data_IF_272731065968
#
_entry.id   IF_272731065968
#
_cell.length_a   1.000
_cell.length_b   1.000
_cell.length_c   1.000
_cell.angle_alpha   90.00
_cell.angle_beta   90.00
_cell.angle_gamma   90.00
#
_symmetry.space_group_name_H-M   'P 1'
#
loop_
_entity.id
_entity.type
_entity.pdbx_description
1 polymer ?
#
# COMPACT_ATOMS: atom_id res chain seq x y z
N UNK A 1 41.50 -21.49 2.59
CA UNK A 1 40.53 -22.47 4.25
C UNK A 1 39.53 -21.66 4.90
N UNK A 2 38.40 -21.41 4.09
CA UNK A 2 37.33 -20.84 4.45
C UNK A 2 35.71 -21.30 4.85
N UNK A 3 35.84 -21.02 6.01
CA UNK A 3 35.15 -21.60 7.32
C UNK A 3 33.55 -21.29 7.02
N UNK A 4 32.36 -22.23 6.55
CA UNK A 4 31.24 -22.17 6.05
C UNK A 4 30.84 -21.96 6.65
N UNK A 5 30.04 -20.63 7.36
CA UNK A 5 28.71 -21.10 8.68
C UNK A 5 27.74 -21.37 8.21
N UNK A 6 27.35 -22.24 8.29
CA UNK A 6 26.04 -23.13 7.81
C UNK A 6 24.55 -22.16 8.38
N UNK A 7 23.90 -21.57 7.96
CA UNK A 7 22.49 -21.12 7.74
C UNK A 7 21.34 -22.34 8.38
N UNK A 8 21.22 -22.02 9.43
CA UNK A 8 20.00 -23.18 10.21
C UNK A 8 18.49 -23.26 9.04
N UNK A 9 18.45 -24.14 9.00
CA UNK A 9 17.09 -24.04 8.10
C UNK A 9 16.45 -23.91 9.20
N UNK A 10 14.80 -23.77 9.11
CA UNK A 10 13.38 -23.84 9.90
C UNK A 10 12.97 -25.21 9.39
N UNK A 11 12.93 -26.33 10.58
CA UNK A 11 12.05 -27.40 10.52
C UNK A 11 10.53 -26.70 10.58
N UNK A 12 10.15 -27.35 9.23
CA UNK A 12 8.39 -27.14 9.05
C UNK A 12 7.83 -28.47 9.64
N UNK A 13 6.68 -28.09 10.53
CA UNK A 13 5.74 -29.56 10.77
C UNK A 13 5.13 -29.66 9.76
N UNK A 14 4.76 -30.97 9.84
CA UNK A 14 3.87 -31.50 8.67
C UNK A 14 2.21 -31.00 8.74
N UNK A 15 1.59 -30.31 7.77
CA UNK A 15 0.05 -29.83 8.04
C UNK A 15 -0.81 -31.72 8.00
N UNK A 16 -1.43 -31.52 9.01
CA UNK A 16 -2.81 -32.50 8.91
C UNK A 16 -3.74 -31.30 8.65
N UNK A 17 -4.67 -32.13 7.03
CA UNK A 17 -5.79 -31.74 6.59
C UNK A 17 -6.71 -32.96 7.11
N UNK A 18 -8.03 -31.87 7.22
CA UNK A 18 -9.38 -32.66 7.75
C UNK A 18 -9.93 -31.75 8.89
N UNK A 19 -10.31 -30.51 8.73
CA UNK A 19 -11.45 -30.21 9.72
C UNK A 19 -12.69 -28.91 9.18
N UNK A 20 -13.40 -29.45 8.29
CA UNK A 20 -14.49 -28.77 7.71
C UNK A 20 -15.36 -28.32 9.16
N UNK A 21 -15.15 -27.08 9.03
CA UNK A 21 -16.31 -26.29 9.81
C UNK A 21 -17.20 -25.06 9.47
N UNK A 22 -17.89 -25.64 8.28
CA UNK A 22 -18.87 -24.54 7.73
C UNK A 22 -20.03 -24.31 8.72
N UNK A 23 -20.74 -22.93 9.18
CA UNK A 23 -21.50 -22.57 9.95
C UNK A 23 -21.76 -22.60 11.78
N UNK A 24 -22.22 -21.89 12.04
CA UNK A 24 -22.42 -20.67 12.41
C UNK A 24 -22.16 -19.50 12.02
N UNK A 25 -23.61 -18.97 12.60
CA UNK A 25 -24.42 -17.10 12.25
C UNK A 25 -23.76 -16.42 13.36
N UNK A 26 -23.60 -15.57 13.21
CA UNK A 26 -22.88 -14.51 13.64
C UNK A 26 -22.29 -13.21 13.22
N UNK A 27 -23.63 -12.08 12.80
CA UNK A 27 -22.47 -10.86 12.30
C UNK A 27 -21.17 -10.14 13.69
N UNK A 28 -20.63 -9.73 12.79
CA UNK A 28 -19.32 -9.98 13.99
C UNK A 28 -19.49 -8.31 14.08
N UNK A 29 -20.61 -8.06 14.72
CA UNK A 29 -20.20 -6.47 15.32
C UNK A 29 -18.74 -5.89 15.49
N UNK A 30 -18.54 -5.37 14.86
CA UNK A 30 -16.63 -4.82 14.97
C UNK A 30 -16.42 -4.72 16.65
N UNK A 31 -16.02 -5.56 17.15
CA UNK A 31 -16.01 -5.01 18.74
C UNK A 31 -14.37 -4.11 18.77
N UNK A 32 -15.06 -2.88 19.30
CA UNK A 32 -13.32 -2.16 19.25
C UNK A 32 -12.58 -2.64 20.20
N UNK A 33 -11.13 -3.17 20.15
CA UNK A 33 -10.60 -3.06 21.13
C UNK A 33 -10.04 -1.97 21.84
N UNK A 34 -10.95 -1.85 22.82
CA UNK A 34 -10.40 -0.72 23.82
C UNK A 34 -9.44 -0.93 25.02
N UNK A 35 -8.64 -0.56 24.67
CA UNK A 35 -7.65 -0.39 25.48
C UNK A 35 -7.78 0.31 26.60
N UNK A 36 -7.87 -0.28 27.98
CA UNK A 36 -7.99 0.82 29.26
C UNK A 36 -6.19 0.62 29.77
N UNK A 37 -6.31 2.09 29.99
CA UNK A 37 -4.79 2.63 30.30
C UNK A 37 -4.91 3.16 31.62
N UNK A 38 -4.68 2.34 32.70
CA UNK A 38 -4.49 3.08 34.44
C UNK A 38 -3.32 4.28 34.48
N UNK A 39 -3.17 4.57 33.71
CA UNK A 39 -2.51 6.34 33.66
C UNK A 39 -2.74 6.96 32.77
N UNK A 40 -2.13 8.21 33.24
CA UNK A 40 -2.31 9.12 31.80
C UNK A 40 -1.48 9.48 31.48
N UNK A 41 -0.93 8.52 30.43
CA UNK A 41 0.52 8.43 29.96
C UNK A 41 0.28 9.37 28.59
N UNK A 42 1.02 10.66 28.77
CA UNK A 42 1.48 11.49 27.36
C UNK A 42 2.28 10.87 26.50
N UNK A 43 1.40 10.73 25.65
CA UNK A 43 2.08 10.25 24.23
C UNK A 43 3.34 11.77 23.68
N UNK A 44 4.52 10.29 22.74
CA UNK A 44 5.52 11.45 22.38
C UNK A 44 5.05 12.45 21.06
N UNK A 45 5.36 13.10 21.22
CA UNK A 45 5.03 14.05 19.44
C UNK A 45 6.38 13.99 18.85
N UNK A 46 5.66 13.59 17.76
CA UNK A 46 6.92 13.30 16.70
C UNK A 46 6.91 14.45 15.29
N UNK A 47 7.35 15.57 15.33
CA UNK A 47 7.41 16.31 14.78
C UNK A 47 7.09 16.15 13.17
N UNK A 48 7.07 14.58 12.59
CA UNK A 48 6.93 13.88 10.92
C UNK A 48 5.87 12.95 11.73
N UNK A 49 5.29 12.84 12.89
CA UNK A 49 3.37 11.86 13.05
C UNK A 49 2.99 12.07 11.77
N UNK A 50 2.88 10.97 11.26
CA UNK A 50 2.04 10.37 9.78
C UNK A 50 0.61 11.10 10.33
N UNK A 51 -0.01 11.80 9.36
CA UNK A 51 -1.64 12.80 9.28
C UNK A 51 -2.17 11.45 8.45
N UNK A 52 -3.59 11.43 8.46
CA UNK A 52 -4.40 10.47 8.03
C UNK A 52 -4.75 11.78 7.45
N UNK A 53 -5.32 11.64 5.63
CA UNK A 53 -5.74 12.65 5.08
C UNK A 53 -6.84 13.80 5.34
N UNK A 54 -7.94 13.17 6.06
CA UNK A 54 -9.06 14.38 6.83
C UNK A 54 -8.04 14.95 7.50
N UNK A 55 -7.27 14.81 8.23
CA UNK A 55 -6.44 16.05 9.11
C UNK A 55 -5.74 16.66 8.92
N UNK A 56 -5.02 16.70 7.16
CA UNK A 56 -4.16 17.06 6.49
C UNK A 56 -4.49 18.51 6.57
N UNK A 57 -3.72 19.59 6.70
CA UNK A 57 -4.11 20.88 6.35
C UNK A 57 -3.69 21.14 4.75
N UNK A 58 -4.73 21.08 3.76
CA UNK A 58 -4.56 21.35 2.54
C UNK A 58 -3.74 23.07 1.95
N UNK A 59 -3.09 23.27 2.42
CA UNK A 59 -2.20 24.82 2.65
C UNK A 59 -2.23 25.49 0.60
N UNK A 60 -2.75 24.64 0.16
CA UNK A 60 -2.79 24.88 -1.62
C UNK A 60 -3.27 25.14 -2.22
N UNK A 61 -3.82 26.07 -3.06
CA UNK A 61 -4.57 26.48 -3.84
C UNK A 61 -5.36 25.37 -4.76
N UNK A 62 -6.99 25.39 -5.16
CA UNK A 62 -7.64 24.45 -5.81
C UNK A 62 -6.58 23.24 -6.76
N UNK A 63 -6.12 24.19 -7.51
CA UNK A 63 -4.80 23.31 -8.53
C UNK A 63 -3.60 21.73 -7.79
N UNK A 64 -3.46 22.71 -6.61
CA UNK A 64 -2.88 21.88 -5.79
C UNK A 64 -3.21 20.24 -4.85
N UNK A 65 -4.46 20.85 -4.78
CA UNK A 65 -5.68 19.68 -4.22
C UNK A 65 -5.43 18.32 -5.38
N UNK A 66 -6.10 19.33 -6.62
CA UNK A 66 -6.65 18.22 -7.88
C UNK A 66 -4.61 17.57 -8.31
N UNK A 67 -3.91 17.85 -8.21
CA UNK A 67 -2.49 17.36 -8.37
C UNK A 67 -1.95 16.62 -7.15
N UNK A 68 -2.35 16.97 -6.09
CA UNK A 68 -1.96 15.80 -5.04
C UNK A 68 -3.00 14.99 -4.91
N UNK A 69 -4.40 14.66 -5.25
CA UNK A 69 -5.20 13.70 -5.37
C UNK A 69 -4.76 12.61 -6.33
N UNK A 70 -4.29 13.34 -7.64
CA UNK A 70 -3.71 12.80 -8.67
C UNK A 70 -2.71 11.96 -8.41
N UNK A 71 -2.03 11.86 -7.43
CA UNK A 71 -0.68 11.92 -7.19
C UNK A 71 -0.83 10.92 -6.20
N UNK A 72 -1.54 10.76 -5.28
CA UNK A 72 -2.28 9.64 -4.64
C UNK A 72 -2.82 8.88 -4.98
N UNK A 73 -3.93 8.92 -5.47
CA UNK A 73 -4.56 7.91 -6.74
C UNK A 73 -3.86 6.91 -6.80
N UNK A 74 -2.50 7.51 -8.17
CA UNK A 74 -1.78 6.45 -8.65
C UNK A 74 -0.83 5.81 -7.81
N UNK A 75 -0.25 6.87 -6.34
CA UNK A 75 0.13 5.78 -5.51
C UNK A 75 -0.23 4.62 -5.09
N UNK A 76 -2.04 5.06 -4.65
CA UNK A 76 -2.70 3.70 -4.43
C UNK A 76 -3.01 2.52 -5.25
N UNK A 77 -2.90 2.84 -6.98
CA UNK A 77 -2.94 1.75 -7.72
C UNK A 77 -1.94 1.59 -7.63
N UNK A 78 -0.46 1.73 -8.04
CA UNK A 78 0.86 1.32 -8.03
C UNK A 78 0.96 0.39 -6.44
N UNK A 79 0.82 0.78 -5.33
CA UNK A 79 0.69 0.12 -3.82
C UNK A 79 0.27 -1.35 -4.22
N UNK A 80 -1.08 -1.61 -5.19
CA UNK A 80 -1.89 -2.78 -5.17
C UNK A 80 -1.38 -3.32 -6.33
N UNK A 81 -0.24 -3.07 -7.20
CA UNK A 81 -0.09 -3.54 -8.33
C UNK A 81 0.97 -4.86 -8.43
N UNK A 82 -0.10 -6.05 -8.48
CA UNK A 82 0.16 -7.15 -8.72
C UNK A 82 -0.28 -8.00 -9.57
N UNK A 83 0.26 -9.33 -10.65
CA UNK A 83 -0.09 -9.68 -11.77
C UNK A 83 -2.13 -10.40 -11.96
N UNK A 84 -2.17 -10.19 -10.55
CA UNK A 84 -3.71 -10.63 -10.35
C UNK A 84 -4.95 -9.39 -10.60
N UNK A 85 -4.42 -8.48 -10.00
CA UNK A 85 -5.31 -7.22 -10.23
C UNK A 85 -5.25 -6.06 -11.56
N UNK A 86 -3.69 -6.50 -12.34
CA UNK A 86 -3.50 -5.96 -13.21
C UNK A 86 -4.70 -5.15 -13.94
N UNK A 87 -5.13 -5.79 -14.48
CA UNK A 87 -6.34 -5.26 -15.79
C UNK A 87 -7.08 -4.23 -15.04
N UNK A 88 -7.81 -4.83 -14.35
CA UNK A 88 -8.45 -3.32 -13.17
C UNK A 88 -8.02 -2.39 -13.04
N UNK A 89 -6.34 -2.47 -12.67
CA UNK A 89 -5.93 -0.99 -12.42
C UNK A 89 -5.25 -0.51 -13.43
N UNK A 90 -4.70 -1.07 -14.79
CA UNK A 90 -4.73 -0.78 -15.86
C UNK A 90 -5.79 0.42 -16.25
N UNK A 91 -7.18 -0.33 -15.98
CA UNK A 91 -8.75 0.55 -16.35
C UNK A 91 -8.81 1.59 -15.33
N UNK A 92 -8.10 1.81 -14.17
CA UNK A 92 -8.23 2.93 -13.10
C UNK A 92 -7.35 3.53 -13.55
N UNK A 93 -6.20 3.68 -13.89
CA UNK A 93 -4.80 4.28 -14.57
C UNK A 93 -5.65 5.33 -16.05
N UNK A 94 -6.10 4.51 -16.83
CA UNK A 94 -6.78 5.04 -17.81
C UNK A 94 -8.04 5.90 -17.48
N UNK A 95 -8.87 5.81 -16.51
CA UNK A 95 -9.90 6.71 -15.97
C UNK A 95 -9.41 8.00 -15.07
N UNK A 96 -7.98 8.24 -15.24
CA UNK A 96 -7.39 9.35 -14.61
C UNK A 96 -7.47 10.32 -15.60
N UNK A 97 -7.92 11.96 -15.18
CA UNK A 97 -7.92 12.90 -15.75
C UNK A 97 -6.27 13.48 -16.04
N UNK A 98 -5.26 12.82 -16.90
CA UNK A 98 -4.42 13.21 -17.26
C UNK A 98 -4.07 14.24 -18.24
N UNK A 99 -4.84 15.46 -18.04
CA UNK A 99 -5.52 16.24 -19.17
C UNK A 99 -4.64 17.43 -19.34
N UNK A 100 -2.61 17.49 -18.79
CA UNK A 100 -2.04 18.31 -18.15
C UNK A 100 -0.56 17.65 -18.29
N UNK A 101 0.58 18.35 -19.25
CA UNK A 101 1.67 17.64 -19.10
C UNK A 101 2.57 17.46 -18.06
N UNK A 102 2.49 18.47 -17.19
CA UNK A 102 2.77 18.70 -15.57
C UNK A 102 2.30 17.15 -15.33
N UNK A 103 1.24 16.75 -14.97
CA UNK A 103 0.45 15.78 -14.23
C UNK A 103 0.86 14.29 -14.81
N UNK A 104 1.06 14.07 -16.42
CA UNK A 104 1.76 13.22 -17.42
C UNK A 104 3.37 13.44 -16.82
N UNK A 105 4.01 13.66 -16.48
CA UNK A 105 5.37 13.56 -16.37
C UNK A 105 5.35 13.30 -14.85
N UNK A 106 4.48 14.15 -13.86
CA UNK A 106 4.44 13.63 -12.30
C UNK A 106 3.86 11.94 -12.08
N UNK A 107 3.02 11.08 -13.12
CA UNK A 107 3.02 9.88 -13.40
C UNK A 107 3.63 9.18 -13.49
N UNK A 108 4.89 9.15 -15.11
CA UNK A 108 5.68 8.40 -15.06
C UNK A 108 6.94 8.69 -14.22
N UNK A 109 7.28 9.46 -13.72
CA UNK A 109 8.76 9.80 -12.67
C UNK A 109 8.00 8.99 -11.37
N UNK A 110 6.76 8.91 -10.99
CA UNK A 110 6.49 7.66 -9.79
C UNK A 110 6.47 6.42 -10.55
N UNK A 111 6.28 6.18 -11.54
CA UNK A 111 6.29 4.77 -11.95
C UNK A 111 7.45 4.15 -12.13
N UNK A 112 8.51 4.65 -12.91
CA UNK A 112 10.02 4.87 -12.92
C UNK A 112 10.36 4.90 -11.50
N UNK A 113 9.95 5.15 -10.47
CA UNK A 113 10.97 5.20 -9.27
C UNK A 113 10.25 3.48 -8.47
N UNK A 114 8.89 3.82 -8.80
CA UNK A 114 8.36 2.26 -8.18
C UNK A 114 9.33 1.13 -8.80
N UNK A 115 9.11 1.02 -10.42
CA UNK A 115 9.76 0.20 -10.55
C UNK A 115 11.42 -0.46 -10.65
N UNK A 116 12.05 1.13 -10.10
CA UNK A 116 13.72 0.94 -9.82
C UNK A 116 13.86 0.28 -8.15
N UNK A 117 12.93 0.55 -7.24
CA UNK A 117 12.54 -0.04 -6.34
C UNK A 117 12.12 -1.11 -6.01
N UNK A 118 11.15 -1.54 -6.85
CA UNK A 118 11.06 -2.80 -6.86
C UNK A 118 11.04 -3.98 -8.44
N UNK A 119 12.55 -4.19 -8.52
CA UNK A 119 12.82 -4.90 -9.71
C UNK A 119 12.12 -6.05 -10.25
N UNK A 120 11.39 -7.07 -9.08
CA UNK A 120 10.82 -8.09 -9.55
C UNK A 120 9.27 -8.04 -9.97
N UNK A 121 9.11 -6.66 -9.96
CA UNK A 121 7.43 -6.32 -10.23
C UNK A 121 7.33 -5.38 -11.50
N UNK A 122 9.20 -4.99 -12.50
CA UNK A 122 9.38 -4.10 -13.28
C UNK A 122 8.55 -4.90 -14.68
N UNK A 123 8.44 -5.78 -14.95
CA UNK A 123 7.68 -6.25 -16.41
C UNK A 123 5.69 -6.46 -16.10
N UNK A 124 5.28 -5.91 -15.12
CA UNK A 124 3.92 -4.89 -15.03
C UNK A 124 4.15 -4.16 -15.36
N UNK A 125 5.21 -2.98 -14.60
CA UNK A 125 4.98 -1.19 -15.07
C UNK A 125 5.54 -1.64 -17.05
N UNK A 126 6.45 -2.84 -16.90
CA UNK A 126 6.41 -2.43 -18.72
C UNK A 126 5.23 -2.68 -19.17
N UNK A 127 4.54 -3.36 -19.13
CA UNK A 127 3.45 -3.84 -19.70
C UNK A 127 2.08 -3.05 -19.81
N UNK A 128 2.16 -2.06 -18.38
CA UNK A 128 1.03 -0.74 -17.95
C UNK A 128 1.38 0.19 -19.61
N UNK A 129 2.67 0.86 -19.89
CA UNK A 129 2.98 1.75 -20.22
C UNK A 129 2.60 1.40 -21.82
#
# INVERSE_FOLDING_TARGET
PIILAQRGVPRMTQMNIYANRRSLQGRDSKTKKVIYLSQNVKLHEADNAWKPFYKQDVAGGQLDLEKEKLKRSVQGILNRLTPQEFETLLTEVKNLSIDTEEKLCTVTDLIFEEAAAEPNSSFLYANMC
#
